data_IF_432131280865
#
_entry.id   IF_432131280865
#
_cell.length_a   1.000
_cell.length_b   1.000
_cell.length_c   1.000
_cell.angle_alpha   90.00
_cell.angle_beta   90.00
_cell.angle_gamma   90.00
#
_symmetry.space_group_name_H-M   'P 1'
#
loop_
_entity.id
_entity.type
_entity.pdbx_description
1 polymer ?
#
# COMPACT_ATOMS: atom_id res chain seq x y z
N UNK A 1 -10.75 -2.54 -2.84
CA UNK A 1 -11.66 -1.55 -2.26
C UNK A 1 -10.83 -1.33 -0.70
N UNK A 2 -10.52 -0.38 -0.03
CA UNK A 2 -10.19 0.18 1.09
C UNK A 2 -11.03 -0.31 2.22
N UNK A 3 -12.21 -0.13 2.28
CA UNK A 3 -13.61 0.00 2.85
C UNK A 3 -13.64 -0.83 3.30
N UNK A 4 -13.39 -2.88 3.25
CA UNK A 4 -13.30 -4.08 3.74
C UNK A 4 -13.04 -4.06 4.92
N UNK A 5 -11.82 -2.88 5.15
CA UNK A 5 -11.45 -2.75 6.27
C UNK A 5 -11.54 -2.23 7.04
N UNK A 6 -12.82 -1.40 6.93
CA UNK A 6 -13.21 -0.15 7.94
C UNK A 6 -13.65 -0.71 9.06
N UNK A 7 -14.15 -0.08 10.51
CA UNK A 7 -14.71 -0.64 11.53
C UNK A 7 -15.55 -1.49 11.56
N UNK A 8 -16.36 -1.19 10.77
CA UNK A 8 -17.42 -1.77 10.44
C UNK A 8 -17.53 -3.38 10.08
N UNK A 9 -16.58 -3.56 8.88
CA UNK A 9 -16.10 -4.90 8.05
C UNK A 9 -15.32 -5.29 8.71
N UNK A 10 -14.63 -4.86 9.57
CA UNK A 10 -13.37 -5.64 9.75
C UNK A 10 -14.03 -7.19 10.12
N UNK A 11 -14.66 -7.35 11.48
CA UNK A 11 -14.99 -8.11 12.18
C UNK A 11 -15.92 -9.24 11.21
N UNK A 12 -16.11 -8.78 9.55
CA UNK A 12 -16.84 -10.23 8.61
C UNK A 12 -15.93 -10.45 8.05
N UNK A 13 -13.96 -10.11 8.54
CA UNK A 13 -13.09 -10.63 8.00
C UNK A 13 -13.00 -12.01 8.27
N UNK A 14 -13.30 -13.39 7.76
CA UNK A 14 -13.20 -14.83 8.21
C UNK A 14 -11.57 -14.65 8.37
N UNK A 15 -10.95 -15.67 9.71
CA UNK A 15 -9.68 -15.34 10.44
C UNK A 15 -8.83 -16.49 9.35
N UNK A 16 -7.48 -16.09 8.78
CA UNK A 16 -6.88 -16.87 8.17
C UNK A 16 -7.20 -16.99 6.47
N UNK A 17 -8.06 -16.10 6.33
CA UNK A 17 -8.21 -15.73 4.75
C UNK A 17 -7.84 -14.82 4.44
N UNK A 18 -6.80 -13.82 5.51
CA UNK A 18 -5.53 -12.40 5.06
C UNK A 18 -4.57 -12.76 5.58
N UNK A 19 -3.74 -13.09 5.11
CA UNK A 19 -2.16 -13.83 5.46
C UNK A 19 -0.98 -13.31 5.04
N UNK A 20 -1.07 -11.49 4.99
CA UNK A 20 0.04 -11.13 4.03
C UNK A 20 1.45 -11.18 5.43
N UNK A 21 1.51 -11.41 6.17
CA UNK A 21 2.67 -11.71 7.31
C UNK A 21 2.32 -12.90 7.90
N UNK A 22 1.95 -13.89 7.26
CA UNK A 22 1.39 -15.18 8.11
C UNK A 22 0.91 -15.36 9.67
N UNK A 23 1.03 -16.23 10.32
CA UNK A 23 0.26 -16.84 11.05
C UNK A 23 0.81 -17.78 11.98
N UNK A 24 0.79 -17.91 13.30
CA UNK A 24 1.77 -18.56 14.37
C UNK A 24 3.32 -18.68 14.65
N UNK A 25 3.94 -19.40 14.97
CA UNK A 25 4.54 -18.95 15.43
C UNK A 25 6.02 -18.94 14.21
N UNK A 26 5.29 -18.74 13.28
CA UNK A 26 6.43 -18.56 11.95
C UNK A 26 6.04 -17.36 11.58
N UNK A 27 4.89 -16.23 12.03
CA UNK A 27 4.35 -15.28 11.42
C UNK A 27 5.94 -14.16 11.04
N UNK A 28 6.29 -13.07 10.12
CA UNK A 28 6.74 -12.04 10.10
C UNK A 28 7.27 -11.40 11.36
N UNK A 29 8.37 -12.00 11.77
CA UNK A 29 8.42 -10.87 12.64
C UNK A 29 8.57 -9.49 12.26
N UNK A 30 8.88 -9.25 11.22
CA UNK A 30 8.91 -7.59 11.08
C UNK A 30 7.76 -7.03 10.61
N UNK A 31 6.19 -7.66 11.27
CA UNK A 31 5.39 -7.08 10.84
C UNK A 31 5.10 -5.90 11.23
N UNK A 32 5.34 -5.23 13.13
CA UNK A 32 5.54 -4.42 13.42
C UNK A 32 5.65 -3.33 12.57
N UNK A 33 7.15 -3.63 12.06
CA UNK A 33 8.47 -2.39 11.75
C UNK A 33 8.25 -1.97 10.41
N UNK A 34 7.40 -3.21 9.69
CA UNK A 34 7.31 -3.12 8.34
C UNK A 34 5.75 -2.01 8.68
N UNK A 35 4.61 -2.24 8.92
CA UNK A 35 3.51 -1.45 9.22
C UNK A 35 3.61 0.17 10.20
N UNK A 36 4.70 0.31 10.71
CA UNK A 36 5.17 1.46 11.40
C UNK A 36 5.71 2.80 9.97
N UNK A 37 6.54 1.89 9.38
CA UNK A 37 7.85 2.13 8.38
C UNK A 37 6.77 2.70 7.26
N UNK A 38 6.12 1.75 6.64
CA UNK A 38 4.84 2.22 5.87
C UNK A 38 3.73 3.64 5.85
N UNK A 39 3.32 3.29 7.22
CA UNK A 39 2.36 4.69 7.66
C UNK A 39 3.11 6.02 7.69
N UNK A 40 4.15 6.37 8.15
CA UNK A 40 5.23 7.28 8.43
C UNK A 40 5.31 7.67 7.17
N UNK A 41 6.02 6.73 6.28
CA UNK A 41 6.26 7.04 4.70
C UNK A 41 4.77 7.72 4.16
N UNK A 42 3.86 7.02 4.03
CA UNK A 42 2.83 7.34 3.41
C UNK A 42 2.27 8.96 3.95
N UNK A 43 2.21 8.79 5.44
CA UNK A 43 1.62 9.79 5.73
C UNK A 43 2.65 11.33 5.70
N UNK A 44 3.98 11.21 5.41
CA UNK A 44 4.85 12.20 4.80
C UNK A 44 4.44 12.42 3.57
N UNK A 45 4.51 11.00 2.45
CA UNK A 45 3.92 11.72 0.90
C UNK A 45 2.73 12.05 0.58
N UNK A 46 1.69 12.00 1.57
CA UNK A 46 0.13 12.33 0.94
C UNK A 46 0.00 13.71 1.54
N UNK A 47 0.82 14.20 3.02
CA UNK A 47 1.01 15.44 3.25
C UNK A 47 1.22 16.30 2.25
N UNK A 48 2.53 16.01 1.73
CA UNK A 48 3.40 16.73 0.93
C UNK A 48 2.87 16.98 -0.44
N UNK A 49 2.70 15.72 -0.77
CA UNK A 49 2.68 15.55 -2.42
C UNK A 49 1.41 15.21 -2.66
N UNK A 50 1.12 15.00 -4.14
CA UNK A 50 0.23 14.31 -4.68
C UNK A 50 0.71 13.48 -5.94
N UNK A 51 0.33 12.44 -6.44
CA UNK A 51 0.42 11.31 -6.86
C UNK A 51 -0.08 11.58 -8.32
N UNK A 52 0.05 11.69 -9.47
CA UNK A 52 -0.46 12.15 -10.50
C UNK A 52 -0.07 10.73 -11.45
N UNK A 53 -0.89 10.55 -12.68
CA UNK A 53 -0.65 9.98 -13.60
C UNK A 53 0.55 10.68 -14.57
N UNK A 54 1.30 9.96 -15.31
CA UNK A 54 2.44 10.68 -16.17
C UNK A 54 1.92 9.80 -17.50
N UNK A 55 2.70 10.41 -18.32
CA UNK A 55 2.18 10.35 -19.80
C UNK A 55 3.28 8.38 -19.88
N UNK A 56 3.91 8.01 -19.23
CA UNK A 56 4.40 6.86 -18.86
C UNK A 56 4.08 5.63 -18.52
N UNK A 57 2.86 6.39 -17.27
CA UNK A 57 1.99 5.67 -15.83
C UNK A 57 1.17 4.52 -17.19
N UNK A 58 1.48 3.24 -16.58
CA UNK A 58 0.54 1.96 -17.27
C UNK A 58 -0.36 1.91 -16.48
N UNK A 59 -1.86 1.77 -17.44
CA UNK A 59 -2.69 1.78 -16.67
C UNK A 59 -3.75 0.65 -17.57
N UNK A 60 -3.95 -0.36 -17.58
CA UNK A 60 -3.78 -0.87 -16.28
C UNK A 60 -2.44 -1.69 -15.41
N UNK A 61 -2.13 -2.09 -14.58
CA UNK A 61 -0.84 -1.78 -14.24
C UNK A 61 -0.43 -3.45 -14.36
N UNK A 62 0.96 -3.44 -14.97
CA UNK A 62 1.21 -4.85 -15.33
C UNK A 62 1.66 -5.41 -14.47
N UNK A 63 1.98 -6.51 -13.97
CA UNK A 63 2.29 -7.04 -12.75
C UNK A 63 3.03 -8.60 -13.03
N UNK A 64 4.68 -8.88 -13.07
CA UNK A 64 5.77 -10.01 -13.05
C UNK A 64 5.69 -10.59 -12.00
N UNK A 65 5.89 -11.82 -12.06
CA UNK A 65 6.59 -13.02 -10.99
C UNK A 65 7.44 -13.14 -11.06
N UNK A 66 8.56 -12.29 -9.41
CA UNK A 66 10.02 -12.28 -9.49
C UNK A 66 10.24 -12.48 -8.30
N UNK A 67 11.29 -13.32 -8.39
CA UNK A 67 11.57 -14.40 -7.06
C UNK A 67 10.64 -14.52 -6.06
N UNK A 68 9.48 -15.20 -6.73
CA UNK A 68 8.49 -15.50 -5.54
C UNK A 68 7.43 -14.54 -5.05
N UNK A 69 7.85 -13.28 -5.76
CA UNK A 69 6.94 -12.70 -5.19
C UNK A 69 6.27 -11.25 -6.17
N UNK A 70 4.89 -10.96 -6.33
CA UNK A 70 4.38 -10.28 -7.13
C UNK A 70 4.69 -8.45 -7.43
N UNK A 71 5.32 -8.17 -8.10
CA UNK A 71 5.91 -7.02 -8.37
C UNK A 71 5.37 -6.58 -9.57
N UNK A 72 5.36 -4.74 -9.35
CA UNK A 72 4.89 -4.12 -11.42
C UNK A 72 6.52 -4.48 -11.64
N UNK A 73 5.98 -4.65 -13.23
CA UNK A 73 7.07 -4.27 -13.94
C UNK A 73 7.47 -2.85 -14.16
N UNK A 74 6.64 -2.03 -14.51
CA UNK A 74 7.08 -0.43 -14.80
C UNK A 74 5.82 0.26 -14.03
N UNK A 75 6.14 0.98 -13.02
CA UNK A 75 5.48 1.80 -11.99
C UNK A 75 6.33 3.74 -12.45
N UNK A 76 6.12 3.97 -12.79
CA UNK A 76 5.98 5.65 -13.25
C UNK A 76 4.96 6.36 -12.70
N UNK A 77 5.20 7.41 -11.99
CA UNK A 77 4.11 8.28 -11.54
C UNK A 77 4.95 9.74 -11.42
N UNK A 78 4.09 10.61 -12.36
CA UNK A 78 4.32 12.01 -11.46
C UNK A 78 4.19 12.62 -9.93
N UNK A 79 4.83 13.61 -9.48
CA UNK A 79 4.73 14.06 -8.67
C UNK A 79 4.35 15.37 -8.21
N UNK A 80 3.33 16.26 -8.11
CA UNK A 80 3.37 17.39 -7.80
C UNK A 80 2.81 17.83 -6.39
N UNK A 81 3.37 18.91 -6.32
CA UNK A 81 3.50 19.46 -4.76
C UNK A 81 1.71 19.83 -4.57
N UNK A 82 2.00 19.30 -2.99
CA UNK A 82 0.54 19.41 -2.36
C UNK A 82 0.36 20.78 -2.06
N UNK A 83 -0.50 21.72 -2.69
CA UNK A 83 -0.84 22.54 -1.82
C UNK A 83 -1.15 22.78 -0.29
N UNK A 84 -0.93 23.70 0.44
CA UNK A 84 -1.33 23.74 1.60
C UNK A 84 -2.89 24.29 1.89
N UNK A 85 -3.76 23.21 2.10
CA UNK A 85 -5.26 23.19 2.73
C UNK A 85 -5.21 24.80 3.33
N UNK A 86 -5.44 25.79 2.55
CA UNK A 86 -6.01 26.74 3.21
C UNK A 86 -6.78 26.36 4.42
N UNK A 87 -6.32 26.97 6.03
CA UNK A 87 -6.78 26.66 6.44
C UNK A 87 -7.56 28.55 6.98
#
# INVERSE_FOLDING_TARGET
>A
KPERFSEENVASIMPYTYLPFGAGPRNCIGMRLGLHAIKVALLHSVHKVRFVRAEKTQVPLKMATVFGSVTAEDMTVAIRKRMPSIA
#
